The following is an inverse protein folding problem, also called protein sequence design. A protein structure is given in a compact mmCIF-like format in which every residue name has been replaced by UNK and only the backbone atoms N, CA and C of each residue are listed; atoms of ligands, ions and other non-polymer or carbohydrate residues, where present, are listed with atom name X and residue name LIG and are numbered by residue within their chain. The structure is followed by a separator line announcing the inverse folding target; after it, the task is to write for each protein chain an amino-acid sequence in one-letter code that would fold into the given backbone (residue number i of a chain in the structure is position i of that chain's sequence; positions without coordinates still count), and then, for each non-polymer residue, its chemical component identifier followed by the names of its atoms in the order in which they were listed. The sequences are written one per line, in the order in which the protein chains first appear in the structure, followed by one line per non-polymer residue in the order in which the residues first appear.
data_IF_341746578711
#
_entry.id   IF_341746578711
#
_cell.length_a   1.000
_cell.length_b   1.000
_cell.length_c   1.000
_cell.angle_alpha   90.00
_cell.angle_beta   90.00
_cell.angle_gamma   90.00
#
_symmetry.space_group_name_H-M   'P 1'
#
loop_
_entity.id
_entity.type
_entity.pdbx_description
1 polymer ?
#
# COMPACT_ATOMS: atom_id res chain seq x y z
N UNK A 1 -7.11 -6.25 15.20
CA UNK A 1 -6.75 -5.29 14.79
C UNK A 1 -6.97 -3.92 14.43
N UNK A 2 -6.17 -2.83 14.30
CA UNK A 2 -6.50 -1.34 14.01
C UNK A 2 -7.75 -1.23 12.88
N UNK A 3 -8.89 -1.04 13.07
CA UNK A 3 -10.00 -0.66 12.24
C UNK A 3 -9.21 -0.25 10.51
N UNK A 4 -8.57 0.56 10.19
CA UNK A 4 -7.40 0.66 8.81
C UNK A 4 -6.58 -0.48 8.30
N UNK A 5 -5.92 -1.12 9.44
CA UNK A 5 -5.32 -2.73 8.21
C UNK A 5 -6.51 -3.83 8.58
N UNK A 6 -7.91 -3.80 8.51
CA UNK A 6 -8.59 -4.55 8.19
C UNK A 6 -9.11 -3.67 6.70
N UNK A 7 -9.26 -2.69 6.62
CA UNK A 7 -9.65 -1.69 5.80
C UNK A 7 -9.26 -2.29 4.20
N UNK A 8 -7.54 -2.00 4.85
CA UNK A 8 -6.62 -2.23 3.59
C UNK A 8 -6.58 -3.71 3.50
N UNK A 9 -6.89 -4.75 4.35
CA UNK A 9 -6.67 -6.25 3.81
C UNK A 9 -7.64 -6.25 3.15
N UNK A 10 -9.13 -5.66 3.50
CA UNK A 10 -10.32 -6.88 2.47
C UNK A 10 -10.11 -5.71 0.78
N UNK A 11 -9.43 -4.43 1.00
CA UNK A 11 -9.41 -3.35 0.09
C UNK A 11 -8.39 -4.48 -1.22
N UNK A 12 -7.05 -4.97 -0.62
CA UNK A 12 -6.71 -5.94 -1.16
C UNK A 12 -7.25 -6.81 -2.06
N UNK A 13 -7.52 -7.67 -1.33
CA UNK A 13 -8.41 -9.03 -1.33
C UNK A 13 -9.15 -8.80 -2.50
N UNK A 14 -9.84 -7.73 -2.18
CA UNK A 14 -11.18 -7.61 -3.64
C UNK A 14 -10.91 -6.81 -4.87
N UNK A 15 -9.48 -6.07 -5.10
CA UNK A 15 -8.67 -5.44 -5.59
C UNK A 15 -7.36 -5.65 -6.08
N UNK A 16 -6.91 -6.79 -5.83
CA UNK A 16 -5.44 -7.08 -6.25
C UNK A 16 -4.86 -7.40 -7.43
N UNK A 17 -5.87 -8.28 -8.32
CA UNK A 17 -5.81 -8.34 -9.83
C UNK A 17 -5.67 -7.12 -10.59
N UNK A 18 -5.90 -6.44 -10.11
CA UNK A 18 -6.15 -4.55 -10.72
C UNK A 18 -4.56 -3.65 -9.83
N UNK A 19 -4.58 -3.85 -9.37
CA UNK A 19 -3.05 -3.54 -8.35
C UNK A 19 -1.39 -3.94 -8.66
N UNK A 20 -0.47 -3.23 -9.08
CA UNK A 20 0.50 -3.65 -9.42
C UNK A 20 1.08 -4.29 -8.60
N UNK A 21 1.93 -5.68 -8.78
CA UNK A 21 2.71 -6.16 -8.19
C UNK A 21 3.21 -5.67 -7.02
N UNK A 22 3.63 -4.29 -6.75
CA UNK A 22 3.75 -4.07 -5.16
C UNK A 22 3.88 -2.50 -5.50
N UNK A 23 3.36 -1.65 -4.45
CA UNK A 23 2.40 -0.62 -3.78
C UNK A 23 2.29 -0.68 -2.80
N UNK A 24 2.53 0.90 -2.46
CA UNK A 24 2.53 1.73 -0.81
C UNK A 24 1.09 2.44 -1.28
N UNK A 25 0.09 1.96 0.04
CA UNK A 25 -0.88 2.55 -0.08
C UNK A 25 -1.19 3.39 1.05
N UNK A 26 -1.54 4.37 0.93
CA UNK A 26 -1.81 5.61 2.32
C UNK A 26 -3.42 5.27 1.95
N UNK A 27 -3.84 5.25 3.15
CA UNK A 27 -5.25 5.07 3.31
C UNK A 27 -5.57 6.59 4.80
N UNK A 28 -6.51 6.96 4.85
CA UNK A 28 -7.48 8.16 5.62
C UNK A 28 -8.54 7.70 6.29
N UNK A 29 -8.70 7.83 7.46
CA UNK A 29 -9.99 7.79 7.76
C UNK A 29 -10.79 9.62 7.64
N UNK A 30 -12.03 9.72 7.56
CA UNK A 30 -12.56 10.68 7.94
C UNK A 30 -14.42 10.23 8.57
N UNK A 31 -14.96 11.35 9.36
CA UNK A 31 -16.08 11.12 9.85
C UNK A 31 -16.90 10.66 8.83
N UNK A 32 -17.04 11.10 7.76
CA UNK A 32 -18.81 11.08 6.59
C UNK A 32 -17.98 9.81 5.84
N UNK A 33 -16.66 9.30 5.48
CA UNK A 33 -16.55 8.07 4.08
C UNK A 33 -16.26 7.30 5.44
N UNK A 34 -15.75 7.40 6.34
CA UNK A 34 -14.81 6.12 7.02
C UNK A 34 -13.63 5.79 6.50
N UNK A 35 -13.04 4.53 6.20
CA UNK A 35 -11.82 4.15 5.62
C UNK A 35 -11.24 4.58 4.42
N UNK A 36 -10.92 5.18 4.06
CA UNK A 36 -10.48 5.09 2.18
C UNK A 36 -9.16 5.25 1.80
N UNK A 37 -9.21 4.63 0.44
CA UNK A 37 -7.79 5.20 -0.02
C UNK A 37 -7.47 6.38 -0.45
N UNK A 38 -6.38 7.20 0.20
CA UNK A 38 -6.26 8.74 0.00
C UNK A 38 -5.28 8.51 -1.71
N UNK A 39 -3.94 7.69 -1.68
CA UNK A 39 -3.19 7.75 -2.52
C UNK A 39 -2.68 6.08 -2.66
N UNK A 40 -2.29 5.78 -3.98
CA UNK A 40 -1.34 4.98 -4.40
C UNK A 40 0.22 5.51 -5.26
N UNK A 41 1.19 5.09 -3.98
CA UNK A 41 2.19 5.14 -4.19
C UNK A 41 3.02 4.15 -4.95
N UNK A 42 4.52 4.48 -5.97
CA UNK A 42 5.11 3.90 -6.38
C UNK A 42 6.62 3.28 -4.95
N UNK A 43 6.59 1.96 -4.81
CA UNK A 43 7.77 1.46 -3.64
C UNK A 43 9.00 2.64 -3.56
N UNK A 44 9.32 2.70 -5.27
CA UNK A 44 10.97 3.48 -5.38
C UNK A 44 10.84 5.01 -4.59
N UNK A 45 9.41 5.52 -4.56
CA UNK A 45 9.66 6.68 -4.03
C UNK A 45 8.77 7.41 -2.94
N UNK A 46 8.66 6.30 -2.37
CA UNK A 46 7.36 6.14 -0.82
C UNK A 46 7.94 6.09 0.00
N UNK A 47 7.66 7.32 1.15
CA UNK A 47 8.50 7.02 2.79
C UNK A 47 8.44 5.67 3.04
N UNK A 48 9.34 4.59 3.32
CA UNK A 48 9.37 3.48 4.22
C UNK A 48 9.69 3.00 5.44
N UNK A 49 9.37 4.65 6.12
CA UNK A 49 9.57 4.73 7.66
C UNK A 49 9.40 4.05 8.55
N UNK A 50 10.19 3.13 9.15
CA UNK A 50 9.96 2.34 10.64
C UNK A 50 10.03 1.08 9.90
N UNK A 51 9.95 0.55 8.10
CA UNK A 51 9.91 -0.38 7.91
C UNK A 51 11.47 -1.23 8.07
N UNK A 52 11.82 -2.84 7.89
CA UNK A 52 12.87 -3.82 7.97
C UNK A 52 13.28 -3.46 6.81
N UNK A 53 14.08 -3.22 6.49
CA UNK A 53 15.07 -2.61 4.90
C UNK A 53 14.71 -4.23 4.21
N UNK A 54 15.58 -5.12 4.81
CA UNK A 54 15.46 -6.50 4.58
C UNK A 54 14.10 -7.01 4.14
N UNK A 55 12.59 -6.26 4.54
CA UNK A 55 11.54 -6.75 4.70
C UNK A 55 10.88 -5.94 2.86
N UNK A 56 11.63 -4.85 2.63
CA UNK A 56 10.99 -4.24 1.96
C UNK A 56 11.82 -3.81 0.32
N UNK A 57 13.14 -4.30 0.20
CA UNK A 57 13.98 -4.54 -0.63
C UNK A 57 13.44 -5.06 -2.06
N UNK A 58 12.86 -6.22 -2.01
CA UNK A 58 12.29 -6.34 -3.01
C UNK A 58 11.11 -5.88 -3.55
N UNK A 59 10.12 -5.55 -2.53
CA UNK A 59 9.58 -4.30 -2.98
C UNK A 59 9.81 -3.31 -4.14
N UNK A 60 10.89 -2.76 -3.46
CA UNK A 60 11.63 -1.46 -4.31
C UNK A 60 12.01 -2.10 -5.81
N UNK A 61 12.90 -3.33 -6.01
CA UNK A 61 13.35 -3.51 -7.18
C UNK A 61 11.69 -4.14 -8.03
N UNK A 62 11.12 -4.75 -7.93
CA UNK A 62 9.74 -4.78 -8.41
C UNK A 62 9.07 -3.67 -8.97
N UNK A 63 9.23 -2.33 -8.62
CA UNK A 63 8.77 -1.19 -8.47
C UNK A 63 9.30 -0.54 -9.81
N UNK A 64 10.74 -0.69 -10.11
CA UNK A 64 11.81 -0.34 -10.72
C UNK A 64 11.92 -0.95 -12.26
N UNK A 65 11.28 -2.52 -12.53
CA UNK A 65 10.60 -2.62 -13.47
C UNK A 65 9.44 -2.31 -14.47
N UNK A 66 9.81 -1.96 -16.05
CA UNK A 66 9.44 -1.55 -16.77
C UNK A 66 9.11 -3.04 -17.31
N UNK A 67 7.36 -3.86 -16.80
CA UNK A 67 7.23 -4.41 -18.08
C UNK A 67 6.25 -4.34 -18.92
#
# INVERSE_FOLDING_TARGET
MTSGRKFVSDFICVNKNELPKVVVIDIAFSGKTGWFVLEFNACWGAGLNGCKAVNVIDCIIDATINK
#
